data_IF_412612366085
#
_entry.id   IF_412612366085
#
_cell.length_a   1.000
_cell.length_b   1.000
_cell.length_c   1.000
_cell.angle_alpha   90.00
_cell.angle_beta   90.00
_cell.angle_gamma   90.00
#
_symmetry.space_group_name_H-M   'P 1'
#
loop_
_entity.id
_entity.type
_entity.pdbx_description
1 polymer ?
#
# COMPACT_ATOMS: atom_id res chain seq x y z
N UNK A 1 29.98 34.69 33.68
CA UNK A 1 30.61 34.03 32.86
C UNK A 1 30.33 32.41 33.10
N UNK A 2 29.11 32.23 32.62
CA UNK A 2 28.81 30.72 32.90
C UNK A 2 29.39 29.89 31.68
N UNK A 3 30.25 29.09 32.11
CA UNK A 3 31.01 27.88 31.27
C UNK A 3 29.82 26.79 30.52
N UNK A 4 29.49 27.21 29.82
CA UNK A 4 28.21 26.50 28.92
C UNK A 4 28.81 24.87 28.42
N UNK A 5 28.68 23.97 29.40
CA UNK A 5 29.33 22.63 29.30
C UNK A 5 28.85 22.27 28.15
N UNK A 6 29.12 21.63 27.17
CA UNK A 6 29.01 20.98 25.61
C UNK A 6 28.35 19.60 25.99
N UNK A 7 27.08 19.33 25.61
CA UNK A 7 26.96 17.60 26.00
C UNK A 7 27.64 16.74 25.24
N UNK A 8 28.52 15.74 25.87
CA UNK A 8 29.14 14.64 25.48
C UNK A 8 28.77 13.79 24.44
N UNK A 9 27.48 14.50 23.42
CA UNK A 9 27.06 13.57 22.61
C UNK A 9 27.75 13.18 21.21
N UNK A 10 29.25 13.71 20.96
CA UNK A 10 29.73 12.71 20.06
C UNK A 10 30.37 11.53 20.29
N UNK A 11 30.39 11.17 21.71
CA UNK A 11 31.22 10.02 22.20
C UNK A 11 30.10 9.26 21.88
N UNK A 12 28.79 8.73 22.74
CA UNK A 12 27.54 8.56 22.35
C UNK A 12 27.49 7.47 20.75
N UNK A 13 27.33 8.71 19.60
CA UNK A 13 27.65 8.45 18.65
C UNK A 13 28.61 7.69 17.87
N UNK A 14 29.94 7.52 18.22
CA UNK A 14 30.92 6.95 17.83
C UNK A 14 30.87 5.49 18.30
N UNK A 15 30.13 5.35 19.68
CA UNK A 15 29.88 4.13 20.23
C UNK A 15 28.57 3.52 19.47
N UNK A 16 28.18 3.84 18.89
CA UNK A 16 26.57 3.61 18.57
C UNK A 16 27.15 2.67 16.66
N UNK A 17 28.11 3.62 16.18
CA UNK A 17 28.54 3.28 15.06
C UNK A 17 29.20 2.10 15.29
N UNK A 18 30.43 2.04 16.12
CA UNK A 18 30.93 0.47 16.38
C UNK A 18 30.33 -0.27 16.95
N UNK A 19 29.35 -0.28 17.63
CA UNK A 19 28.69 -1.58 17.77
C UNK A 19 27.63 -1.84 16.58
N UNK A 20 27.24 -0.97 15.63
CA UNK A 20 26.38 -1.50 14.31
C UNK A 20 27.68 -2.11 13.47
N UNK A 21 28.73 -1.78 13.73
CA UNK A 21 30.36 -2.41 12.76
C UNK A 21 30.23 -3.98 13.43
N UNK A 22 30.43 -3.84 14.51
CA UNK A 22 30.44 -5.37 15.41
C UNK A 22 29.63 -6.24 15.24
N UNK A 23 28.36 -5.79 14.81
CA UNK A 23 27.04 -6.53 14.58
C UNK A 23 27.40 -7.46 13.34
N UNK A 24 27.04 -6.33 12.69
CA UNK A 24 28.14 -6.91 10.74
C UNK A 24 29.01 -7.70 11.14
N UNK A 25 30.11 -7.59 11.53
CA UNK A 25 31.35 -8.40 11.77
C UNK A 25 30.73 -10.00 12.56
N UNK A 26 29.90 -10.01 13.46
CA UNK A 26 29.35 -10.92 14.13
C UNK A 26 28.41 -11.79 13.18
N UNK A 27 27.41 -11.16 12.40
CA UNK A 27 26.75 -11.74 11.55
C UNK A 27 27.15 -12.84 10.24
N UNK A 28 28.37 -12.18 9.38
CA UNK A 28 29.22 -12.37 8.07
C UNK A 28 30.03 -13.50 8.94
N UNK A 29 30.63 -14.08 10.52
CA UNK A 29 30.78 -15.34 10.69
C UNK A 29 29.91 -16.00 10.91
N UNK A 30 28.73 -15.67 11.46
CA UNK A 30 27.44 -16.70 11.68
C UNK A 30 27.43 -17.47 10.61
N UNK A 31 27.30 -16.57 9.51
CA UNK A 31 26.84 -17.14 8.03
C UNK A 31 27.85 -17.31 7.24
N UNK A 32 29.17 -17.66 7.40
CA UNK A 32 30.43 -18.44 7.01
C UNK A 32 30.11 -19.59 7.45
N UNK A 33 29.85 -19.61 9.05
CA UNK A 33 30.40 -20.75 9.69
C UNK A 33 28.61 -21.56 9.11
N UNK A 34 27.54 -21.25 8.74
CA UNK A 34 26.22 -22.20 8.26
C UNK A 34 27.01 -22.50 7.28
N UNK A 35 27.25 -21.92 5.99
CA UNK A 35 27.71 -22.24 4.77
C UNK A 35 28.79 -23.30 4.68
N UNK A 36 29.67 -23.17 5.85
CA UNK A 36 30.99 -24.10 5.90
C UNK A 36 30.56 -25.53 6.51
N UNK A 37 29.44 -25.35 7.54
CA UNK A 37 29.37 -26.89 8.19
C UNK A 37 27.15 -26.91 7.90
N UNK A 38 27.15 -26.84 6.95
CA UNK A 38 25.83 -26.80 6.06
C UNK A 38 25.13 -28.43 6.27
N UNK A 39 26.58 -29.97 5.92
CA UNK A 39 26.18 -30.95 6.04
C UNK A 39 26.56 -32.03 7.70
N UNK A 40 26.99 -31.03 8.64
CA UNK A 40 27.21 -31.06 9.91
C UNK A 40 26.21 -30.84 11.16
N UNK A 41 25.18 -29.91 10.77
CA UNK A 41 24.14 -29.49 11.77
C UNK A 41 22.69 -29.99 11.15
N UNK A 42 21.79 -30.36 12.36
CA UNK A 42 20.60 -30.67 12.50
C UNK A 42 19.87 -29.73 11.70
N UNK A 43 18.84 -29.91 10.56
CA UNK A 43 18.00 -28.91 9.40
C UNK A 43 17.44 -27.84 10.56
N UNK A 44 16.92 -28.32 11.66
CA UNK A 44 16.56 -27.04 12.45
C UNK A 44 17.27 -25.71 13.19
N UNK A 45 18.65 -26.30 13.30
CA UNK A 45 19.45 -25.59 13.85
C UNK A 45 20.16 -24.68 12.92
N UNK A 46 20.28 -25.23 11.60
CA UNK A 46 21.07 -23.90 10.22
C UNK A 46 19.93 -23.23 9.87
N UNK A 47 18.12 -23.39 10.32
CA UNK A 47 17.95 -22.65 9.65
C UNK A 47 17.63 -21.25 11.19
N UNK A 48 17.76 -21.47 12.25
CA UNK A 48 17.81 -20.91 13.48
C UNK A 48 18.79 -19.70 12.89
N UNK A 49 19.99 -20.41 12.88
CA UNK A 49 21.32 -19.59 12.42
C UNK A 49 21.26 -18.82 11.39
N UNK A 50 20.53 -19.41 10.24
CA UNK A 50 20.15 -18.33 9.27
C UNK A 50 19.36 -17.30 8.77
N UNK A 51 18.17 -17.52 10.17
CA UNK A 51 17.28 -16.36 10.45
C UNK A 51 17.93 -15.31 11.03
N UNK A 52 18.52 -15.55 12.00
CA UNK A 52 19.42 -14.92 13.11
C UNK A 52 20.17 -13.95 12.55
N UNK A 53 21.47 -14.45 11.39
CA UNK A 53 22.27 -13.38 10.28
C UNK A 53 21.36 -12.75 9.95
N UNK A 54 20.55 -12.84 9.36
CA UNK A 54 19.70 -11.72 8.70
C UNK A 54 19.12 -10.24 9.51
N UNK A 55 18.75 -10.95 10.02
CA UNK A 55 17.89 -10.06 11.44
C UNK A 55 19.09 -9.17 12.12
N UNK A 56 20.14 -9.79 12.51
CA UNK A 56 21.72 -9.18 12.33
C UNK A 56 21.70 -8.09 11.65
N UNK A 57 22.08 -8.74 9.87
CA UNK A 57 22.40 -8.24 8.55
C UNK A 57 21.57 -6.59 9.10
N UNK A 58 20.30 -6.97 8.98
CA UNK A 58 19.38 -5.92 8.88
C UNK A 58 19.37 -4.46 10.25
N UNK A 59 19.49 -5.45 10.81
CA UNK A 59 19.88 -4.12 12.60
C UNK A 59 20.99 -3.21 12.47
N UNK A 60 22.40 -3.90 12.51
CA UNK A 60 23.34 -3.23 12.22
C UNK A 60 23.44 -2.42 11.02
N UNK A 61 22.42 -2.68 9.51
CA UNK A 61 22.68 -1.70 8.64
C UNK A 61 21.47 -0.73 8.79
N UNK A 62 20.72 -0.98 9.51
CA UNK A 62 19.53 0.08 10.30
C UNK A 62 20.16 1.35 11.01
N UNK A 63 21.38 1.06 12.03
CA UNK A 63 21.96 1.55 12.86
C UNK A 63 23.20 2.60 12.26
N UNK A 64 23.96 1.62 11.32
CA UNK A 64 24.84 2.50 10.64
C UNK A 64 23.76 4.17 9.78
N UNK A 65 23.19 3.49 9.10
CA UNK A 65 22.38 4.58 8.10
C UNK A 65 21.86 5.58 8.99
N UNK A 66 21.08 5.47 9.95
CA UNK A 66 20.46 6.16 11.20
C UNK A 66 22.01 7.47 12.05
N UNK A 67 23.05 6.39 12.28
CA UNK A 67 23.92 7.15 12.66
C UNK A 67 24.33 8.26 11.40
N UNK A 68 24.40 7.70 10.50
CA UNK A 68 24.50 8.57 9.33
C UNK A 68 23.83 9.62 9.22
N UNK A 69 22.57 9.32 8.78
CA UNK A 69 21.58 10.19 8.74
C UNK A 69 21.71 11.63 9.86
N UNK A 70 21.84 11.08 10.99
CA UNK A 70 21.92 12.08 12.52
C UNK A 70 22.92 12.68 12.61
N UNK A 71 23.99 12.24 12.17
CA UNK A 71 25.89 13.19 12.67
C UNK A 71 25.84 14.16 10.94
N UNK A 72 25.52 13.82 9.65
CA UNK A 72 25.53 14.86 9.02
C UNK A 72 24.27 15.91 9.11
N UNK A 73 23.13 15.19 9.13
CA UNK A 73 22.00 16.47 9.49
C UNK A 73 22.33 17.28 11.06
N UNK A 74 22.79 16.95 12.01
CA UNK A 74 23.43 17.65 12.53
C UNK A 74 24.91 19.00 12.37
N UNK A 75 25.65 18.15 11.58
CA UNK A 75 26.88 19.03 11.17
C UNK A 75 26.15 20.07 10.36
N UNK A 76 26.22 20.09 9.62
CA UNK A 76 25.35 20.83 8.33
C UNK A 76 24.00 22.05 9.04
N UNK A 77 23.14 22.01 10.23
CA UNK A 77 22.53 22.91 10.58
C UNK A 77 23.50 23.68 11.79
N UNK A 78 24.56 22.89 12.60
CA UNK A 78 24.98 23.73 12.99
C UNK A 78 26.44 24.72 12.03
N UNK A 79 26.78 24.69 11.08
CA UNK A 79 27.71 25.11 10.22
C UNK A 79 27.01 26.32 9.85
N UNK A 80 25.87 26.06 9.58
CA UNK A 80 24.74 27.33 8.75
C UNK A 80 24.80 28.43 10.07
N UNK A 81 24.47 27.78 11.34
CA UNK A 81 24.17 28.83 12.34
C UNK A 81 25.41 29.38 12.61
N UNK A 82 26.35 29.23 12.78
CA UNK A 82 27.62 29.81 13.25
C UNK A 82 28.14 30.85 11.88
N UNK A 83 27.92 30.76 10.89
CA UNK A 83 28.30 31.75 9.76
C UNK A 83 27.30 32.61 9.76
N UNK A 84 26.30 32.64 10.13
CA UNK A 84 25.10 33.62 10.04
C UNK A 84 25.37 34.19 11.72
N UNK A 85 25.77 33.58 12.23
CA UNK A 85 25.67 34.65 13.72
C UNK A 85 27.37 34.95 13.95
N UNK A 86 28.58 34.70 13.20
CA UNK A 86 29.97 35.36 12.89
C UNK A 86 29.85 36.57 12.20
N UNK A 87 28.88 36.55 10.96
CA UNK A 87 28.60 37.44 9.81
C UNK A 87 27.81 38.87 10.72
N UNK A 88 26.51 38.47 10.80
CA UNK A 88 26.02 39.42 12.49
C UNK A 88 26.75 39.91 12.92
N UNK A 89 27.73 39.31 13.97
CA UNK A 89 27.99 40.24 14.84
C UNK A 89 29.89 41.15 14.38
N UNK A 90 30.37 40.52 12.92
CA UNK A 90 31.27 40.86 12.72
C UNK A 90 30.23 42.84 11.48
N UNK A 91 29.12 42.47 10.92
CA UNK A 91 28.42 43.47 10.77
C UNK A 91 27.97 44.41 11.45
N UNK A 92 27.81 44.10 12.56
CA UNK A 92 27.53 44.82 13.75
C UNK A 92 28.96 45.46 14.76
N UNK A 93 30.62 44.89 14.32
CA UNK A 93 31.50 45.22 14.79
C UNK A 93 32.37 46.22 14.33
N UNK A 94 31.82 46.54 12.94
CA UNK A 94 32.47 46.97 11.36
C UNK A 94 31.83 48.65 11.59
N UNK A 95 31.58 49.48 12.73
CA UNK A 95 30.82 50.76 12.73
C UNK A 95 31.65 51.74 11.82
N UNK A 96 31.17 51.25 10.50
CA UNK A 96 31.57 51.84 9.18
C UNK A 96 30.32 51.99 8.33
N UNK A 97 29.78 52.80 7.33
CA UNK A 97 28.61 53.53 6.57
C UNK A 97 27.16 52.63 6.78
N UNK A 98 26.74 53.50 7.65
CA UNK A 98 25.20 53.40 7.95
C UNK A 98 24.44 54.12 7.05
N UNK A 99 24.86 54.33 5.36
CA UNK A 99 24.29 54.74 5.02
C UNK A 99 23.67 54.04 3.53
N UNK A 100 24.14 53.08 3.50
CA UNK A 100 23.52 52.12 2.52
C UNK A 100 23.71 50.23 2.48
N UNK A 101 23.87 49.80 4.14
CA UNK A 101 23.42 48.74 4.56
C UNK A 101 21.49 48.53 4.58
N UNK A 102 20.92 49.39 5.36
CA UNK A 102 19.39 49.51 5.07
C UNK A 102 18.56 49.03 3.82
N UNK A 103 19.40 49.53 2.75
CA UNK A 103 18.79 49.52 1.44
C UNK A 103 19.03 47.86 1.00
N UNK A 104 20.21 47.66 1.18
CA UNK A 104 20.54 46.35 0.21
C UNK A 104 20.02 44.91 1.39
N UNK A 105 19.35 45.47 2.99
CA UNK A 105 18.68 44.61 3.37
C UNK A 105 17.22 44.48 3.09
N UNK A 106 16.83 46.11 3.19
CA UNK A 106 15.40 46.01 2.41
C UNK A 106 15.53 45.19 0.88
N UNK A 107 16.24 45.26 0.29
CA UNK A 107 16.13 44.64 -1.04
C UNK A 107 16.13 43.29 -1.31
N UNK A 108 17.19 42.54 0.29
CA UNK A 108 16.91 41.08 0.05
C UNK A 108 15.49 40.34 0.69
N UNK A 109 15.13 41.27 1.77
CA UNK A 109 14.25 41.27 2.19
C UNK A 109 12.52 40.88 1.10
N UNK A 110 12.74 42.21 0.14
CA UNK A 110 12.12 41.80 -0.87
C UNK A 110 11.94 40.91 -1.91
N UNK A 111 13.29 40.71 -2.09
CA UNK A 111 13.27 39.32 -2.87
C UNK A 111 12.78 38.02 -2.60
N UNK A 112 13.11 37.82 -0.88
CA UNK A 112 12.35 36.43 -0.21
C UNK A 112 11.14 36.53 -0.11
N UNK A 113 9.97 37.94 -0.19
CA UNK A 113 9.00 38.05 -0.28
C UNK A 113 8.44 38.12 -1.46
N UNK A 114 9.12 38.65 -2.52
CA UNK A 114 8.69 37.67 -4.04
C UNK A 114 8.75 36.19 -3.90
N UNK A 115 9.96 35.47 -3.73
CA UNK A 115 10.05 34.41 -3.96
C UNK A 115 8.57 33.20 -3.18
N UNK A 116 8.69 34.14 -1.73
CA UNK A 116 7.62 32.83 -1.14
C UNK A 116 6.48 33.26 -1.63
N UNK A 117 6.11 34.54 -1.82
CA UNK A 117 4.92 35.02 -2.65
C UNK A 117 4.62 34.09 -4.11
N UNK A 118 5.56 33.81 -4.63
CA UNK A 118 5.53 33.22 -5.97
C UNK A 118 5.41 31.48 -5.45
N UNK A 119 5.87 31.36 -4.88
CA UNK A 119 6.03 29.78 -3.99
C UNK A 119 4.54 29.75 -3.81
N UNK A 120 4.31 30.45 -2.99
CA UNK A 120 2.73 30.44 -2.35
C UNK A 120 1.53 30.31 -3.47
N UNK A 121 1.68 31.49 -4.82
CA UNK A 121 0.99 30.89 -5.61
C UNK A 121 0.72 29.55 -6.52
N UNK A 122 2.32 29.02 -6.82
CA UNK A 122 2.68 27.51 -6.98
C UNK A 122 1.79 26.52 -6.40
N UNK A 123 2.04 26.66 -5.09
CA UNK A 123 0.82 25.89 -3.93
C UNK A 123 -0.01 26.30 -4.21
N UNK A 124 -0.92 27.22 -4.34
CA UNK A 124 -2.37 27.24 -4.23
C UNK A 124 -2.68 26.81 -5.98
N UNK A 125 -1.85 26.62 -6.45
CA UNK A 125 -2.40 25.88 -7.78
C UNK A 125 -2.38 24.74 -8.02
N UNK A 126 -1.08 23.89 -7.31
CA UNK A 126 -1.05 22.94 -7.78
C UNK A 126 -2.60 21.92 -6.48
N UNK A 127 -2.44 23.06 -5.74
CA UNK A 127 -3.89 22.62 -4.94
C UNK A 127 -5.11 22.12 -5.15
N UNK A 128 -5.39 23.35 -5.97
CA UNK A 128 -6.32 23.88 -7.10
C UNK A 128 -6.48 22.51 -8.08
N UNK A 129 -5.32 21.97 -8.64
CA UNK A 129 -5.36 20.80 -9.72
C UNK A 129 -5.80 19.43 -8.81
N UNK A 130 -4.95 19.37 -7.75
CA UNK A 130 -5.56 18.12 -6.79
C UNK A 130 -6.69 18.29 -6.70
N UNK A 131 -7.38 19.08 -6.33
CA UNK A 131 -9.09 19.36 -6.04
C UNK A 131 -9.71 18.71 -7.18
N UNK A 132 -9.58 19.27 -8.25
CA UNK A 132 -10.29 19.13 -9.52
C UNK A 132 -9.88 17.56 -10.13
N UNK A 133 -8.45 17.37 -10.03
CA UNK A 133 -8.21 15.39 -9.83
C UNK A 133 -9.24 14.66 -9.35
N UNK A 134 -9.29 15.21 -7.42
CA UNK A 134 -9.33 14.28 -6.91
C UNK A 134 -11.57 14.46 -7.24
N UNK A 135 -11.97 15.23 -7.39
CA UNK A 135 -13.39 15.49 -7.88
C UNK A 135 -13.50 14.55 -9.00
N UNK A 136 -12.66 14.79 -10.19
CA UNK A 136 -12.82 14.26 -11.50
C UNK A 136 -13.12 12.38 -11.17
N UNK A 137 -11.40 11.77 -10.01
CA UNK A 137 -11.61 9.93 -9.94
C UNK A 137 -12.91 10.26 -8.76
N UNK A 138 -13.55 10.58 -8.31
CA UNK A 138 -14.68 10.39 -7.27
C UNK A 138 -16.09 10.39 -8.45
N UNK A 139 -16.30 11.53 -9.20
CA UNK A 139 -17.06 11.13 -10.21
C UNK A 139 -17.36 9.98 -11.07
N UNK A 140 -16.12 9.80 -11.57
CA UNK A 140 -15.44 8.38 -12.68
C UNK A 140 -15.73 7.07 -11.86
N UNK A 141 -15.38 7.14 -10.12
CA UNK A 141 -16.12 5.92 -9.36
C UNK A 141 -17.48 5.61 -9.47
N UNK A 142 -17.73 6.89 -9.03
CA UNK A 142 -19.71 6.93 -8.77
C UNK A 142 -20.07 6.18 -10.03
N UNK A 143 -19.49 6.52 -11.29
CA UNK A 143 -20.06 6.17 -13.06
C UNK A 143 -19.65 5.14 -13.02
N UNK A 144 -18.97 4.51 -12.63
CA UNK A 144 -18.31 3.12 -12.41
C UNK A 144 -19.44 1.86 -11.51
N UNK A 145 -19.44 2.32 -10.35
CA UNK A 145 -20.40 1.84 -9.83
C UNK A 145 -21.70 2.29 -10.18
N UNK A 146 -22.33 2.90 -10.80
CA UNK A 146 -23.65 2.59 -11.42
C UNK A 146 -23.51 1.52 -13.03
N UNK A 147 -22.65 1.18 -13.56
CA UNK A 147 -22.28 0.92 -14.27
C UNK A 147 -22.25 -0.46 -14.05
N UNK A 148 -21.43 -1.10 -12.83
CA UNK A 148 -21.41 -2.39 -12.52
C UNK A 148 -22.72 -2.93 -11.68
N UNK A 149 -23.87 -1.62 -11.10
CA UNK A 149 -24.56 -2.25 -10.70
C UNK A 149 -26.19 -2.36 -12.00
N UNK A 150 -25.79 -1.65 -13.11
CA UNK A 150 -26.62 -1.76 -14.20
C UNK A 150 -26.21 -3.32 -15.03
N UNK A 151 -24.72 -3.70 -14.96
CA UNK A 151 -24.74 -5.22 -15.64
C UNK A 151 -25.00 -5.84 -14.45
N UNK A 152 -24.58 -6.23 -13.56
CA UNK A 152 -25.51 -6.97 -12.69
C UNK A 152 -26.72 -7.52 -12.95
N UNK A 153 -27.82 -6.32 -12.97
CA UNK A 153 -29.45 -6.67 -13.90
C UNK A 153 -29.28 -7.19 -14.88
N UNK A 154 -28.26 -6.77 -15.78
CA UNK A 154 -28.16 -7.56 -16.97
C UNK A 154 -27.91 -9.60 -16.66
N UNK A 155 -27.25 -9.38 -16.17
CA UNK A 155 -26.99 -10.78 -15.14
C UNK A 155 -28.33 -11.68 -15.01
N UNK A 156 -29.33 -11.00 -13.92
CA UNK A 156 -30.07 -10.93 -13.12
C UNK A 156 -31.54 -11.71 -14.37
N UNK A 157 -31.24 -10.38 -15.66
CA UNK A 157 -32.25 -10.66 -16.55
C UNK A 157 -32.16 -12.25 -17.60
N UNK A 158 -30.78 -12.44 -17.88
CA UNK A 158 -30.30 -13.78 -17.92
C UNK A 158 -30.67 -14.83 -17.27
N UNK A 159 -30.32 -14.80 -16.11
CA UNK A 159 -30.36 -15.89 -14.84
C UNK A 159 -32.04 -15.95 -15.52
N UNK A 160 -33.27 -15.24 -15.09
CA UNK A 160 -34.64 -15.29 -15.66
C UNK A 160 -34.69 -16.07 -16.59
N UNK A 161 -34.38 -15.64 -17.63
CA UNK A 161 -34.76 -15.88 -18.87
C UNK A 161 -34.15 -17.80 -18.86
N UNK A 162 -32.80 -18.17 -18.08
CA UNK A 162 -32.65 -19.19 -18.53
C UNK A 162 -33.30 -20.29 -17.37
N UNK A 163 -33.89 -19.50 -16.35
CA UNK A 163 -34.25 -20.62 -15.04
C UNK A 163 -36.08 -20.69 -15.35
N UNK A 164 -36.66 -19.42 -16.31
CA UNK A 164 -38.18 -19.50 -16.28
C UNK A 164 -38.78 -20.11 -17.65
N UNK A 165 -37.50 -20.32 -18.41
CA UNK A 165 -37.80 -20.55 -19.80
C UNK A 165 -38.34 -21.87 -20.43
N UNK A 166 -39.15 -22.14 -19.53
CA UNK A 166 -40.00 -23.08 -19.50
C UNK A 166 -40.37 -24.05 -21.21
N UNK A 167 -40.56 -22.72 -21.99
CA UNK A 167 -41.29 -23.11 -22.83
C UNK A 167 -40.17 -22.72 -24.10
N UNK A 168 -38.94 -21.80 -23.64
CA UNK A 168 -37.99 -21.70 -25.09
C UNK A 168 -37.56 -22.25 -25.61
N UNK A 169 -37.44 -22.28 -26.83
CA UNK A 169 -36.86 -23.10 -27.94
C UNK A 169 -35.30 -23.71 -27.29
N UNK A 170 -34.88 -24.58 -27.74
CA UNK A 170 -33.25 -24.93 -27.49
C UNK A 170 -32.65 -24.10 -28.30
N UNK A 171 -32.74 -23.36 -29.56
CA UNK A 171 -31.80 -22.72 -30.29
C UNK A 171 -31.87 -21.59 -29.41
N UNK A 172 -33.14 -21.02 -28.72
CA UNK A 172 -32.53 -19.59 -28.05
C UNK A 172 -32.25 -19.40 -26.93
N UNK A 173 -32.37 -20.58 -26.21
CA UNK A 173 -31.55 -20.98 -24.91
C UNK A 173 -30.55 -21.22 -25.09
N UNK A 174 -29.43 -22.17 -25.98
CA UNK A 174 -28.48 -21.73 -26.76
C UNK A 174 -27.41 -20.36 -27.01
N UNK A 175 -28.55 -19.68 -27.48
CA UNK A 175 -28.01 -18.19 -27.91
C UNK A 175 -27.72 -17.11 -26.77
N UNK A 176 -28.65 -17.38 -25.92
CA UNK A 176 -28.78 -16.94 -24.36
C UNK A 176 -27.23 -17.25 -23.78
N UNK A 177 -27.17 -18.63 -23.43
CA UNK A 177 -25.90 -18.98 -22.95
C UNK A 177 -24.55 -18.63 -23.94
N UNK A 178 -24.51 -18.59 -24.92
CA UNK A 178 -23.72 -17.89 -25.82
C UNK A 178 -23.45 -15.85 -25.20
N UNK A 179 -24.54 -15.62 -25.58
CA UNK A 179 -24.35 -14.33 -25.56
C UNK A 179 -24.49 -13.96 -23.65
N UNK A 180 -24.75 -14.88 -22.41
CA UNK A 180 -24.03 -14.96 -21.49
C UNK A 180 -22.48 -15.17 -21.48
N UNK A 181 -21.89 -16.14 -22.43
CA UNK A 181 -20.44 -16.17 -22.32
C UNK A 181 -19.97 -15.28 -22.51
N UNK A 182 -20.26 -14.65 -23.65
CA UNK A 182 -19.64 -13.14 -24.53
C UNK A 182 -19.95 -11.60 -23.33
N UNK A 183 -21.05 -11.69 -22.65
CA UNK A 183 -21.14 -10.94 -21.94
C UNK A 183 -20.24 -11.02 -20.77
N UNK A 184 -19.75 -12.07 -19.92
CA UNK A 184 -19.24 -11.81 -19.01
C UNK A 184 -17.62 -12.35 -19.06
N UNK A 185 -17.53 -12.47 -20.13
CA UNK A 185 -15.52 -12.20 -20.98
C UNK A 185 -15.75 -10.85 -20.97
N UNK A 186 -16.59 -9.86 -21.76
CA UNK A 186 -16.72 -8.14 -21.64
C UNK A 186 -16.30 -7.99 -20.31
N UNK A 187 -17.36 -8.14 -18.94
CA UNK A 187 -17.19 -7.36 -17.70
C UNK A 187 -16.36 -7.79 -16.93
N UNK A 188 -15.60 -9.24 -17.08
CA UNK A 188 -14.34 -9.70 -16.25
C UNK A 188 -13.55 -8.63 -16.17
N UNK A 189 -13.31 -8.04 -17.28
CA UNK A 189 -11.55 -7.31 -17.90
C UNK A 189 -12.45 -5.88 -16.76
N UNK A 190 -13.50 -5.27 -16.59
CA UNK A 190 -13.73 -4.46 -15.62
C UNK A 190 -14.01 -4.50 -14.04
N UNK A 191 -13.81 -5.54 -13.65
CA UNK A 191 -13.65 -6.24 -12.31
C UNK A 191 -15.28 -6.91 -12.12
N UNK A 192 -16.10 -7.23 -12.74
CA UNK A 192 -17.23 -7.75 -12.76
C UNK A 192 -17.32 -9.73 -12.54
N UNK A 193 -17.00 -10.17 -11.44
CA UNK A 193 -17.06 -11.88 -11.89
C UNK A 193 -18.51 -12.30 -11.17
N UNK A 194 -19.74 -13.16 -12.36
CA UNK A 194 -20.67 -13.82 -11.74
C UNK A 194 -19.50 -15.41 -10.81
N UNK A 195 -20.85 -15.28 -9.60
CA UNK A 195 -20.38 -16.60 -8.82
C UNK A 195 -21.51 -17.30 -9.69
N UNK A 196 -21.47 -18.34 -10.22
CA UNK A 196 -22.40 -20.15 -10.40
C UNK A 196 -21.91 -21.07 -10.34
N UNK A 197 -22.57 -21.31 -8.64
CA UNK A 197 -21.31 -22.67 -8.21
C UNK A 197 -22.24 -23.80 -9.30
N UNK A 198 -21.88 -24.72 -9.67
CA UNK A 198 -22.32 -26.00 -10.13
C UNK A 198 -22.41 -27.46 -9.12
N UNK A 199 -24.03 -28.16 -9.35
CA UNK A 199 -23.88 -29.01 -8.86
C UNK A 199 -22.25 -30.08 -8.33
N UNK A 200 -21.71 -30.12 -7.20
CA UNK A 200 -21.18 -30.35 -6.78
C UNK A 200 -19.90 -29.82 -5.93
N UNK A 201 -19.82 -28.54 -6.38
CA UNK A 201 -19.22 -27.70 -6.41
C UNK A 201 -18.95 -27.49 -4.34
N UNK A 202 -17.80 -27.43 -3.62
CA UNK A 202 -17.90 -26.82 -2.24
C UNK A 202 -18.76 -25.92 -1.92
N UNK A 203 -19.18 -25.92 -1.09
CA UNK A 203 -20.16 -24.32 0.01
C UNK A 203 -18.52 -23.94 0.38
N UNK A 204 -18.96 -22.57 0.40
CA UNK A 204 -17.63 -21.51 0.67
C UNK A 204 -18.76 -20.54 1.47
N UNK A 205 -18.39 -20.08 2.84
CA UNK A 205 -19.37 -19.45 3.19
C UNK A 205 -18.92 -17.89 3.01
N UNK A 206 -17.57 -17.50 2.29
CA UNK A 206 -17.40 -16.49 1.72
C UNK A 206 -17.99 -15.71 0.41
N UNK A 207 -18.07 -16.44 -0.38
CA UNK A 207 -18.95 -16.73 -1.76
C UNK A 207 -20.35 -17.12 -1.60
N UNK A 208 -21.07 -18.15 -0.93
CA UNK A 208 -22.06 -18.60 -0.97
C UNK A 208 -22.71 -18.20 0.36
N UNK A 209 -24.24 -18.15 0.27
CA UNK A 209 -25.03 -17.96 1.06
C UNK A 209 -26.39 -19.15 1.12
N UNK A 210 -26.70 -19.76 2.05
CA UNK A 210 -27.16 -20.71 1.98
C UNK A 210 -28.55 -20.44 1.96
N UNK A 211 -29.26 -21.14 0.76
CA UNK A 211 -31.08 -20.71 0.81
C UNK A 211 -31.48 -21.97 1.97
N UNK A 212 -31.23 -23.31 1.38
CA UNK A 212 -31.62 -24.65 1.85
C UNK A 212 -30.99 -25.38 2.05
N UNK A 213 -31.04 -26.02 3.31
CA UNK A 213 -30.55 -27.32 3.39
C UNK A 213 -31.17 -28.70 2.77
N UNK A 214 -30.81 -30.09 2.39
CA UNK A 214 -31.60 -30.65 1.61
C UNK A 214 -30.68 -32.26 1.62
N UNK A 215 -31.20 -33.28 1.76
CA UNK A 215 -30.54 -34.11 2.16
C UNK A 215 -30.58 -34.52 0.37
N UNK A 216 -29.44 -35.44 -0.03
CA UNK A 216 -29.12 -36.06 -0.97
C UNK A 216 -28.62 -37.35 -0.89
N UNK A 217 -28.81 -38.13 -2.17
CA UNK A 217 -28.30 -39.61 -1.73
C UNK A 217 -26.75 -39.24 -2.59
N UNK A 218 -26.52 -38.50 -3.53
CA UNK A 218 -25.36 -38.30 -4.43
C UNK A 218 -24.01 -37.62 -3.98
N UNK A 219 -24.54 -36.63 -3.73
CA UNK A 219 -23.50 -35.41 -2.72
C UNK A 219 -22.96 -35.66 -1.35
N UNK A 220 -22.26 -35.28 -1.29
CA UNK A 220 -21.20 -35.24 0.28
C UNK A 220 -21.77 -34.18 0.56
N UNK A 221 -21.84 -34.53 2.05
CA UNK A 221 -22.38 -33.04 3.15
C UNK A 221 -21.19 -32.01 2.77
N UNK A 222 -21.76 -30.58 2.89
CA UNK A 222 -21.41 -29.45 2.22
C UNK A 222 -21.33 -29.57 0.87
N UNK A 223 -21.65 -30.26 -0.03
CA UNK A 223 -21.95 -29.98 -1.62
C UNK A 223 -22.68 -28.96 -1.78
N UNK A 224 -22.54 -27.98 -2.89
CA UNK A 224 -23.95 -27.18 -3.43
C UNK A 224 -24.35 -28.39 -4.45
N UNK A 225 -26.13 -28.21 -3.76
CA UNK A 225 -26.94 -29.16 -4.54
C UNK A 225 -27.66 -28.67 -6.40
N UNK A 226 -27.87 -27.31 -5.89
CA UNK A 226 -28.13 -26.26 -7.25
C UNK A 226 -27.73 -24.94 -6.44
N UNK A 227 -27.66 -24.13 -7.74
CA UNK A 227 -27.72 -22.29 -7.27
C UNK A 227 -29.11 -21.85 -7.63
N UNK A 228 -29.57 -21.00 -6.46
CA UNK A 228 -31.06 -20.65 -6.90
C UNK A 228 -31.01 -19.30 -7.16
N UNK A 229 -29.82 -18.45 -6.94
CA UNK A 229 -29.62 -17.06 -7.65
C UNK A 229 -27.90 -16.73 -7.44
N UNK A 230 -27.54 -16.59 -9.04
CA UNK A 230 -25.84 -15.86 -9.04
C UNK A 230 -25.61 -15.18 -8.24
N UNK A 231 -24.41 -15.18 -7.66
CA UNK A 231 -23.62 -13.92 -6.75
C UNK A 231 -22.80 -13.10 -7.69
N UNK A 232 -22.23 -12.12 -7.27
CA UNK A 232 -21.08 -11.18 -7.88
C UNK A 232 -20.15 -10.78 -6.84
N UNK A 233 -18.75 -10.66 -7.63
CA UNK A 233 -17.85 -10.07 -7.51
C UNK A 233 -17.33 -8.83 -8.10
N UNK A 234 -16.83 -7.81 -6.99
CA UNK A 234 -16.95 -7.08 -7.47
C UNK A 234 -15.20 -6.05 -7.09
N UNK A 235 -14.17 -5.87 -7.87
CA UNK A 235 -12.67 -5.65 -7.40
C UNK A 235 -12.32 -6.57 -6.57
N UNK A 236 -12.99 -7.71 -6.53
CA UNK A 236 -12.30 -9.06 -5.36
C UNK A 236 -13.12 -8.69 -4.34
N UNK A 237 -14.07 -7.88 -3.93
CA UNK A 237 -15.13 -8.14 -3.23
C UNK A 237 -16.63 -8.67 -3.33
N UNK A 238 -17.09 -9.45 -2.76
CA UNK A 238 -18.38 -10.38 -2.77
C UNK A 238 -19.11 -9.39 -2.43
N UNK A 239 -20.18 -8.68 -3.79
CA UNK A 239 -20.85 -7.40 -3.55
C UNK A 239 -22.61 -8.06 -3.47
N UNK A 240 -22.67 -9.55 -3.94
CA UNK A 240 -23.64 -10.04 -3.62
C UNK A 240 -23.50 -12.17 -3.45
N UNK A 241 -23.20 -12.37 -2.55
CA UNK A 241 -23.31 -14.07 -2.62
C UNK A 241 -24.26 -14.67 -3.05
N UNK A 242 -23.56 -16.06 -3.84
CA UNK A 242 -24.56 -16.64 -4.71
C UNK A 242 -25.60 -17.45 -3.59
N UNK A 243 -26.97 -18.01 -3.77
CA UNK A 243 -27.90 -18.39 -2.85
C UNK A 243 -27.55 -19.65 -3.10
N UNK A 244 -27.72 -20.84 -2.94
CA UNK A 244 -27.72 -22.50 -3.10
C UNK A 244 -28.37 -23.28 -2.13
N UNK A 245 -28.45 -24.04 -2.86
CA UNK A 245 -28.37 -25.41 -1.94
C UNK A 245 -27.78 -26.38 -1.39
N UNK A 246 -27.67 -26.64 0.05
CA UNK A 246 -26.41 -26.92 -0.12
C UNK A 246 -27.07 -28.31 0.85
N UNK A 247 -26.20 -29.66 0.37
CA UNK A 247 -26.20 -31.25 1.13
C UNK A 247 -26.12 -31.27 2.59
N UNK A 248 -26.78 -31.60 3.20
CA UNK A 248 -26.79 -31.98 4.93
C UNK A 248 -26.13 -32.81 5.32
N UNK A 249 -26.54 -34.30 4.45
CA UNK A 249 -25.73 -35.64 5.07
C UNK A 249 -24.50 -35.69 5.70
#
# INVERSE_FOLDING_TARGET
MAKKERPRTGLFYYSMLGLGIALLAVAITCLAITLTNVSSFERAFSFVLLTGSFVLLFSGAFLIVWAFTTLWVGELREADYSLYTAAALEAMASGKEEASAPQAYQELVQHFKDELNELRKIVEQQQEKLAEARSSVEKLEGTLGLWLDQAIKMFRLMERTLTHGEQLNADYKRAVEDLLKQYTALVEHLGLIPIVPQRGDRFDEHLHSIYALEPSLELAGGQVISCVSWGFVVDDQVRVPAEVVVAQN
#
